data_IF_988878358538
#
_entry.id   IF_988878358538
#
_cell.length_a   1.000
_cell.length_b   1.000
_cell.length_c   1.000
_cell.angle_alpha   90.00
_cell.angle_beta   90.00
_cell.angle_gamma   90.00
#
_symmetry.space_group_name_H-M   'P 1'
#
loop_
_entity.id
_entity.type
_entity.pdbx_description
1 polymer ?
#
# COMPACT_ATOMS: atom_id res chain seq x y z
N UNK A 1 -19.33 -5.46 -3.94
CA UNK A 1 -17.75 -6.24 -4.18
C UNK A 1 -16.93 -5.38 -3.96
N UNK A 2 -16.52 -5.39 -2.43
CA UNK A 2 -15.48 -4.36 -1.67
C UNK A 2 -14.18 -5.45 -2.19
N UNK A 3 -13.52 -5.44 -3.14
CA UNK A 3 -12.42 -5.85 -3.23
C UNK A 3 -11.43 -4.98 -2.46
N UNK A 4 -10.98 -5.24 -1.06
CA UNK A 4 -10.30 -4.61 -0.30
C UNK A 4 -8.72 -4.45 -0.99
N UNK A 5 -8.23 -4.93 -1.49
CA UNK A 5 -7.21 -4.08 -2.55
C UNK A 5 -7.29 -4.50 -3.91
N UNK A 6 -6.68 -3.74 -5.31
CA UNK A 6 -6.87 -4.08 -6.07
C UNK A 6 -5.67 -4.62 -6.57
N UNK A 7 -5.79 -5.12 -8.01
CA UNK A 7 -4.89 -6.14 -8.37
C UNK A 7 -3.41 -4.83 -9.23
N UNK A 8 -2.39 -5.30 -9.22
CA UNK A 8 -1.38 -4.42 -9.98
C UNK A 8 -1.35 -4.30 -11.14
N UNK A 9 -1.52 -2.97 -11.78
CA UNK A 9 -1.25 -3.00 -13.01
C UNK A 9 -0.28 -3.25 -13.97
N UNK A 10 0.98 -3.27 -13.37
CA UNK A 10 2.19 -3.43 -13.88
C UNK A 10 2.29 -5.41 -13.82
N UNK A 11 2.15 -5.97 -12.64
CA UNK A 11 2.65 -7.68 -12.39
C UNK A 11 1.27 -8.24 -12.90
N UNK A 12 0.11 -7.67 -13.03
CA UNK A 12 -1.07 -8.54 -12.36
C UNK A 12 -1.18 -9.12 -11.06
N UNK A 13 -0.07 -8.78 -10.07
CA UNK A 13 -0.05 -9.43 -8.64
C UNK A 13 -1.39 -9.04 -7.77
N UNK A 14 -1.75 -9.78 -6.62
CA UNK A 14 -2.55 -9.40 -5.79
C UNK A 14 -2.06 -9.38 -4.68
N UNK A 15 -0.89 -9.19 -4.26
CA UNK A 15 -0.28 -8.87 -3.00
C UNK A 15 -0.18 -7.09 -2.95
N UNK A 16 -1.51 -5.96 -2.97
CA UNK A 16 -1.30 -5.00 -2.73
C UNK A 16 -1.90 -4.64 -1.54
N UNK A 17 -0.86 -3.39 -1.04
CA UNK A 17 -0.67 -2.57 0.06
C UNK A 17 -1.41 -1.24 0.16
N UNK A 18 -2.48 -0.97 1.03
CA UNK A 18 -2.15 0.55 0.89
C UNK A 18 -1.32 1.45 1.32
N UNK A 19 -0.59 2.90 0.53
CA UNK A 19 0.30 3.57 1.34
C UNK A 19 -0.76 4.73 3.02
N UNK A 20 0.09 4.65 3.37
CA UNK A 20 -0.34 5.21 4.47
C UNK A 20 0.76 6.16 4.52
N UNK A 21 0.98 7.57 4.95
CA UNK A 21 1.68 8.63 5.10
C UNK A 21 1.06 9.15 6.73
N UNK A 22 2.80 9.68 7.32
CA UNK A 22 3.08 10.51 8.54
C UNK A 22 2.90 9.71 9.54
N UNK A 23 2.80 9.49 10.79
CA UNK A 23 3.42 9.20 11.79
C UNK A 23 2.12 7.90 12.39
N UNK A 24 2.27 6.73 12.49
CA UNK A 24 1.31 5.73 13.10
C UNK A 24 0.89 6.02 14.81
N UNK A 25 0.25 5.99 15.31
CA UNK A 25 -0.40 6.11 16.64
C UNK A 25 0.07 4.88 17.00
N UNK A 26 -0.39 4.00 16.15
CA UNK A 26 0.08 2.51 16.95
C UNK A 26 0.15 2.18 15.90
N UNK A 27 2.19 1.44 15.37
CA UNK A 27 2.34 0.61 14.44
C UNK A 27 1.46 -0.89 14.39
N UNK A 28 1.47 -1.49 15.49
CA UNK A 28 0.96 -2.73 15.22
C UNK A 28 -0.62 -3.31 14.80
N UNK A 29 -1.10 -1.77 14.86
CA UNK A 29 -2.86 -1.77 14.35
C UNK A 29 -1.97 -1.75 12.50
N UNK A 30 -1.21 -1.52 11.98
CA UNK A 30 -0.61 -1.60 10.40
C UNK A 30 -0.45 -2.94 10.55
N UNK A 31 -1.65 -3.71 10.00
CA UNK A 31 -1.38 -5.15 9.16
C UNK A 31 -0.66 -4.69 8.12
N UNK A 32 -0.11 -6.38 7.97
CA UNK A 32 0.31 -6.35 6.14
C UNK A 32 0.07 -5.61 5.31
N UNK A 33 -1.14 -5.23 5.01
CA UNK A 33 -1.74 -4.50 3.84
C UNK A 33 -1.73 -3.01 3.99
N UNK A 34 -0.62 -2.39 4.56
CA UNK A 34 -0.06 -0.79 4.61
C UNK A 34 1.10 -1.17 4.26
N UNK A 35 1.33 -0.38 3.70
CA UNK A 35 2.70 0.33 3.46
C UNK A 35 3.36 1.89 3.97
N UNK A 36 4.51 1.80 4.80
CA UNK A 36 4.68 2.99 4.96
C UNK A 36 5.49 4.17 4.11
N UNK A 37 4.27 4.59 3.17
CA UNK A 37 4.50 5.97 2.47
C UNK A 37 5.96 6.96 3.04
N UNK A 38 6.07 6.96 4.39
CA UNK A 38 7.28 7.75 4.95
C UNK A 38 6.29 9.49 5.08
N UNK A 39 7.18 10.33 5.54
CA UNK A 39 6.65 11.73 5.95
C UNK A 39 6.34 12.39 4.43
N UNK A 40 6.66 12.14 2.80
CA UNK A 40 6.75 12.67 1.86
C UNK A 40 5.14 11.86 1.42
N UNK A 41 4.09 13.16 1.10
CA UNK A 41 2.98 12.34 0.36
C UNK A 41 3.19 12.46 -1.01
N UNK A 42 3.56 11.25 -1.23
CA UNK A 42 2.94 10.94 -3.52
C UNK A 42 1.96 11.14 -3.79
N UNK A 43 1.43 10.61 -4.77
CA UNK A 43 0.38 10.61 -5.51
C UNK A 43 -0.18 9.39 -5.81
N UNK A 44 0.28 8.45 -5.14
CA UNK A 44 0.33 7.06 -5.17
C UNK A 44 -0.52 6.31 -3.61
N UNK A 45 -1.69 5.63 -3.84
CA UNK A 45 -1.97 5.28 -2.38
C UNK A 45 -2.23 3.35 -2.39
N UNK A 46 -1.39 2.79 -4.01
CA UNK A 46 -1.70 1.97 -3.36
C UNK A 46 0.36 1.12 -3.71
N UNK A 47 0.61 0.32 -3.14
CA UNK A 47 1.97 -0.23 -3.25
C UNK A 47 2.06 -2.40 -3.76
N UNK A 48 2.38 -2.36 -5.06
CA UNK A 48 2.36 -3.83 -4.70
C UNK A 48 4.06 -4.58 -4.18
N UNK A 49 3.69 -4.92 -3.45
CA UNK A 49 4.93 -6.01 -2.62
C UNK A 49 5.96 -7.04 -3.48
N UNK A 50 5.03 -6.97 -5.06
CA UNK A 50 6.32 -8.05 -5.73
C UNK A 50 6.43 -7.47 -6.45
N UNK A 51 6.28 -6.33 -7.08
CA UNK A 51 7.30 -5.75 -8.40
C UNK A 51 7.53 -4.36 -7.80
N UNK A 52 7.69 -4.00 -6.56
CA UNK A 52 7.69 -2.41 -5.88
C UNK A 52 7.00 -1.61 -6.34
N UNK A 53 5.40 -1.49 -6.96
CA UNK A 53 5.04 -0.57 -8.48
C UNK A 53 3.86 0.20 -6.98
N UNK A 54 4.57 1.32 -6.88
CA UNK A 54 3.18 2.33 -6.32
C UNK A 54 2.85 3.41 -7.73
N UNK A 55 1.31 3.27 -7.33
CA UNK A 55 0.45 3.75 -7.84
C UNK A 55 -0.54 4.46 -7.19
#
# INVERSE_FOLDING_TARGET
>A
MFAEHPQCPRCGGRRTQSIAYGMPVDPQSWGPWISMGGCCVMEGQWHCSLCEHAW
#
